data_IF_897308474431
#
_entry.id   IF_897308474431
#
_cell.length_a   1.000
_cell.length_b   1.000
_cell.length_c   1.000
_cell.angle_alpha   90.00
_cell.angle_beta   90.00
_cell.angle_gamma   90.00
#
_symmetry.space_group_name_H-M   'P 1'
#
loop_
_entity.id
_entity.type
_entity.pdbx_description
1 polymer ?
#
# COMPACT_ATOMS: atom_id res chain seq x y z
N UNK A 1 10.78 2.06 7.56
CA UNK A 1 10.02 0.93 7.73
C UNK A 1 11.24 -0.45 7.40
N UNK A 2 11.86 -0.90 7.87
CA UNK A 2 12.26 -2.01 8.02
C UNK A 2 12.04 -3.32 7.83
N UNK A 3 12.89 -3.59 6.48
CA UNK A 3 12.36 -5.01 6.01
C UNK A 3 12.89 -6.15 6.95
N UNK A 4 13.44 -5.88 7.84
CA UNK A 4 14.50 -6.98 9.05
C UNK A 4 12.78 -7.45 9.61
N UNK A 5 12.32 -6.33 9.87
CA UNK A 5 10.97 -7.04 10.51
C UNK A 5 10.06 -7.80 10.26
N UNK A 6 9.87 -8.24 8.85
CA UNK A 6 9.38 -8.88 7.77
C UNK A 6 9.85 -10.52 7.84
N UNK A 7 10.64 -10.39 8.43
CA UNK A 7 11.25 -12.16 8.62
C UNK A 7 10.39 -13.33 9.15
N UNK A 8 10.13 -14.18 8.44
CA UNK A 8 9.59 -15.39 8.46
C UNK A 8 8.05 -14.77 8.76
N UNK A 9 7.56 -13.80 8.05
CA UNK A 9 6.18 -13.51 7.51
C UNK A 9 5.62 -13.62 6.32
N UNK A 10 4.53 -14.26 5.92
CA UNK A 10 4.28 -13.95 4.22
C UNK A 10 4.16 -12.53 4.10
N UNK A 11 4.46 -12.48 2.95
CA UNK A 11 4.25 -10.44 2.59
C UNK A 11 3.99 -10.50 1.59
N UNK A 12 3.11 -9.85 1.51
CA UNK A 12 1.80 -9.42 0.19
C UNK A 12 2.40 -7.25 0.07
N UNK A 13 3.55 -7.59 -1.01
CA UNK A 13 3.69 -6.06 -1.39
C UNK A 13 2.66 -5.66 -2.72
N UNK A 14 2.23 -4.48 -2.69
CA UNK A 14 1.31 -3.90 -3.34
C UNK A 14 1.28 -2.84 -3.98
N UNK A 15 1.62 -2.35 -5.01
CA UNK A 15 1.71 -0.68 -5.61
C UNK A 15 0.05 -0.27 -5.51
N UNK A 16 -0.06 0.79 -5.01
CA UNK A 16 -1.20 1.26 -4.87
C UNK A 16 -1.88 2.95 -5.15
N UNK A 17 -3.28 2.94 -5.79
CA UNK A 17 -3.68 4.25 -6.00
C UNK A 17 -5.43 4.63 -5.48
N UNK A 18 -5.21 5.81 -4.92
CA UNK A 18 -6.74 6.52 -4.80
C UNK A 18 -7.73 6.55 -5.53
N UNK A 19 -7.31 6.74 -6.62
CA UNK A 19 -8.28 7.42 -8.08
C UNK A 19 -8.30 6.32 -9.14
N UNK A 20 -8.10 4.87 -8.49
CA UNK A 20 -8.12 4.00 -9.34
C UNK A 20 -9.49 3.28 -9.75
N UNK A 21 -9.83 2.86 -10.82
CA UNK A 21 -10.83 1.63 -11.13
C UNK A 21 -10.80 0.59 -9.64
N UNK A 22 -9.77 0.10 -9.72
CA UNK A 22 -9.69 -1.02 -8.69
C UNK A 22 -9.53 -0.69 -7.39
N UNK A 23 -9.32 0.65 -6.85
CA UNK A 23 -9.14 1.32 -5.32
C UNK A 23 -10.27 0.79 -4.03
N UNK A 24 -11.19 0.18 -4.84
CA UNK A 24 -12.08 -0.76 -4.07
C UNK A 24 -11.48 -1.97 -3.65
N UNK A 25 -10.75 -2.26 -4.43
CA UNK A 25 -9.48 -3.09 -3.41
C UNK A 25 -9.17 -3.36 -2.19
N UNK A 26 -8.63 -2.06 -1.94
CA UNK A 26 -8.40 -1.33 -0.29
C UNK A 26 -9.39 -2.19 0.67
N UNK A 27 -10.84 -2.39 0.69
CA UNK A 27 -11.76 -3.21 1.55
C UNK A 27 -11.69 -4.83 1.54
N UNK A 28 -11.03 -5.34 -0.10
CA UNK A 28 -10.46 -6.72 0.29
C UNK A 28 -9.31 -7.03 1.09
N UNK A 29 -8.12 -5.89 0.91
CA UNK A 29 -7.08 -5.82 1.46
C UNK A 29 -7.16 -5.90 2.80
N UNK A 30 -7.82 -4.98 3.18
CA UNK A 30 -7.88 -5.01 5.18
C UNK A 30 -8.54 -5.78 5.66
N UNK A 31 -9.34 -6.83 4.99
CA UNK A 31 -9.96 -8.13 4.99
C UNK A 31 -9.23 -9.06 4.98
N UNK A 32 -8.31 -9.24 4.35
CA UNK A 32 -7.15 -10.17 3.73
C UNK A 32 -6.41 -9.84 5.12
N UNK A 33 -5.84 -8.62 5.24
CA UNK A 33 -4.86 -8.37 6.33
C UNK A 33 -5.61 -8.94 7.81
N UNK A 34 -6.47 -8.37 8.39
CA UNK A 34 -7.52 -8.80 9.35
C UNK A 34 -7.62 -9.93 10.10
N UNK A 35 -8.00 -10.94 8.59
CA UNK A 35 -7.94 -12.04 8.88
C UNK A 35 -6.48 -13.20 8.72
N UNK A 36 -5.34 -12.55 8.56
CA UNK A 36 -4.42 -13.30 8.37
C UNK A 36 -3.38 -12.66 8.93
N UNK A 37 -2.80 -11.52 9.37
CA UNK A 37 -1.97 -10.46 9.97
C UNK A 37 -1.56 -11.36 10.81
N UNK A 38 -2.45 -11.89 11.90
CA UNK A 38 -2.46 -13.06 13.27
C UNK A 38 -1.62 -14.12 13.02
N UNK A 39 -1.75 -14.64 11.76
CA UNK A 39 -0.78 -15.74 10.83
C UNK A 39 0.03 -15.72 10.57
N UNK A 40 0.81 -14.39 10.84
CA UNK A 40 2.06 -14.24 10.52
C UNK A 40 1.92 -13.50 8.23
N UNK A 41 0.35 -12.93 7.80
CA UNK A 41 0.40 -12.11 7.15
C UNK A 41 0.66 -10.75 7.24
N UNK A 42 1.74 -9.83 6.44
CA UNK A 42 2.10 -8.56 6.20
C UNK A 42 1.57 -8.16 4.78
N UNK A 43 1.16 -7.17 4.43
CA UNK A 43 0.50 -6.64 3.82
C UNK A 43 1.59 -4.96 3.75
N UNK A 44 2.20 -4.61 2.41
CA UNK A 44 3.26 -3.24 2.46
C UNK A 44 1.99 -2.59 1.05
N UNK A 45 1.73 -0.87 1.48
CA UNK A 45 0.98 -0.45 0.24
C UNK A 45 1.99 0.35 -0.13
N UNK A 46 2.55 0.82 -1.21
CA UNK A 46 3.78 0.99 -2.12
C UNK A 46 2.59 2.25 -3.00
N UNK A 47 1.98 3.97 -2.74
CA UNK A 47 1.56 4.48 -3.44
C UNK A 47 2.11 5.00 -4.50
N UNK A 48 1.49 4.79 -5.82
CA UNK A 48 2.62 4.95 -7.01
C UNK A 48 1.78 5.98 -8.07
N UNK A 49 2.14 6.47 -8.75
CA UNK A 49 1.49 8.04 -9.61
C UNK A 49 1.71 7.36 -10.76
N UNK A 50 2.70 6.50 -11.67
CA UNK A 50 3.14 6.54 -12.81
C UNK A 50 2.22 5.55 -13.87
N UNK A 51 0.89 5.18 -13.23
CA UNK A 51 0.31 4.32 -13.77
C UNK A 51 -1.31 5.73 -13.81
N UNK A 52 -1.61 5.87 -15.06
CA UNK A 52 -2.53 6.79 -15.92
C UNK A 52 -2.39 8.04 -14.24
N UNK A 53 -2.09 8.53 -13.42
CA UNK A 53 -1.46 9.78 -12.81
C UNK A 53 -2.71 9.68 -11.62
N UNK A 54 -3.17 8.29 -11.25
CA UNK A 54 -4.22 7.89 -10.45
C UNK A 54 -3.78 7.98 -9.07
N UNK A 55 -2.89 8.64 -8.42
CA UNK A 55 -1.98 9.16 -7.20
C UNK A 55 -1.81 10.62 -7.39
N UNK A 56 -2.37 11.22 -7.60
CA UNK A 56 -2.00 12.75 -7.29
C UNK A 56 -1.65 13.80 -6.30
N UNK A 57 -2.29 12.87 -4.80
CA UNK A 57 -2.20 13.28 -3.51
C UNK A 57 -0.55 13.17 -3.08
N UNK A 58 -0.27 14.16 -2.19
CA UNK A 58 0.62 14.33 -1.33
C UNK A 58 0.59 12.90 -0.09
N UNK A 59 1.61 12.43 0.31
CA UNK A 59 1.40 11.65 1.04
C UNK A 59 0.68 11.57 2.50
N UNK A 60 0.70 13.16 2.51
CA UNK A 60 -0.43 13.07 3.80
C UNK A 60 -2.18 12.83 3.47
N UNK A 61 -2.52 13.53 2.72
CA UNK A 61 -3.24 13.30 1.49
C UNK A 61 -4.10 11.97 1.12
N UNK A 62 -2.81 11.06 0.69
CA UNK A 62 -3.12 9.52 0.48
C UNK A 62 -3.15 8.80 1.91
N UNK A 63 -2.78 8.91 3.14
CA UNK A 63 -2.86 8.30 4.24
C UNK A 63 -4.25 8.65 4.73
N UNK A 64 -4.53 9.90 4.70
CA UNK A 64 -5.89 10.59 5.40
C UNK A 64 -7.29 9.58 4.17
N UNK A 65 -6.51 9.18 2.95
CA UNK A 65 -7.61 8.77 1.99
C UNK A 65 -7.92 7.31 2.19
N UNK A 66 -6.54 6.87 2.97
CA UNK A 66 -6.72 4.94 3.24
C UNK A 66 -7.55 5.05 4.34
N UNK A 67 -7.03 5.92 5.57
CA UNK A 67 -7.67 5.83 6.72
C UNK A 67 -9.59 6.39 7.01
N UNK A 68 -9.65 7.44 6.32
CA UNK A 68 -10.90 7.50 6.10
C UNK A 68 -11.79 7.10 4.91
N UNK A 69 -11.22 6.39 3.85
CA UNK A 69 -12.27 5.56 3.49
C UNK A 69 -12.47 4.12 3.25
N UNK A 70 -11.31 3.47 4.23
CA UNK A 70 -11.53 2.70 3.86
C UNK A 70 -10.63 2.03 5.36
N UNK A 71 -10.72 2.57 6.52
CA UNK A 71 -9.79 2.13 7.62
C UNK A 71 -8.23 1.29 7.39
N UNK A 72 -7.67 1.52 6.23
CA UNK A 72 -7.07 0.64 6.38
C UNK A 72 -5.56 0.61 7.31
N UNK A 73 -5.36 -0.46 8.15
CA UNK A 73 -4.77 -0.44 9.17
C UNK A 73 -3.02 -1.41 8.69
N UNK A 74 -2.58 -1.55 7.92
CA UNK A 74 -1.62 -2.16 7.02
C UNK A 74 -0.97 -1.13 6.60
N UNK A 75 0.61 -1.07 6.69
CA UNK A 75 1.49 -0.33 6.51
C UNK A 75 1.44 0.58 4.92
N UNK A 76 1.33 1.70 4.78
CA UNK A 76 1.19 2.48 3.24
C UNK A 76 2.39 3.68 3.54
N UNK A 77 3.36 3.04 2.96
CA UNK A 77 4.92 4.17 2.48
C UNK A 77 4.49 5.48 1.72
N UNK A 78 5.47 6.00 1.75
CA UNK A 78 5.54 7.19 1.24
C UNK A 78 5.49 6.84 -0.31
N UNK A 79 5.02 7.73 -1.36
CA UNK A 79 4.64 7.67 -2.91
C UNK A 79 5.87 7.58 -3.47
N UNK A 80 5.89 6.55 -4.39
CA UNK A 80 7.69 5.90 -4.72
C UNK A 80 7.31 6.06 -6.61
N UNK A 81 7.98 5.78 -7.35
CA UNK A 81 8.08 5.34 -8.49
C UNK A 81 8.47 3.47 -8.59
N UNK A 82 7.63 2.78 -9.26
CA UNK A 82 7.88 1.84 -8.99
C UNK A 82 8.92 0.92 -10.57
N UNK A 83 8.52 1.84 -11.84
CA UNK A 83 9.66 1.26 -12.72
C UNK A 83 10.67 2.66 -13.34
N UNK A 84 10.96 2.16 -14.06
CA UNK A 84 12.24 3.15 -14.54
C UNK A 84 12.98 3.31 -13.81
N UNK A 85 14.40 3.86 -14.05
CA UNK A 85 15.43 4.41 -13.09
C UNK A 85 15.33 5.06 -12.15
N UNK A 86 14.64 5.58 -11.81
CA UNK A 86 14.15 6.31 -10.20
C UNK A 86 12.90 5.45 -9.19
N UNK A 87 13.26 3.99 -10.09
CA UNK A 87 12.25 2.48 -9.28
C UNK A 87 13.00 2.64 -7.85
N UNK A 88 11.70 2.78 -6.79
CA UNK A 88 12.19 2.63 -5.37
C UNK A 88 13.11 1.17 -5.32
N UNK A 89 14.32 1.25 -4.73
CA UNK A 89 14.91 -0.05 -4.52
C UNK A 89 14.34 -0.97 -3.40
N UNK A 90 13.36 -0.58 -2.61
CA UNK A 90 12.97 -0.83 -1.30
C UNK A 90 13.35 -0.08 0.12
#
# INVERSE_FOLDING_TARGET
>A
YSFQTLVGKVVLIVNVASRCGYTPQYEGLQTLYEKYQPKGLEIVGFPCNQFGRQEPGTDADIASFCEMNYGITFPVMKKSDVNGDEANEV
#
